data_IF_615514402834
#
_entry.id   IF_615514402834
#
_cell.length_a   1.000
_cell.length_b   1.000
_cell.length_c   1.000
_cell.angle_alpha   90.00
_cell.angle_beta   90.00
_cell.angle_gamma   90.00
#
_symmetry.space_group_name_H-M   'P 1'
#
loop_
_entity.id
_entity.type
_entity.pdbx_description
1 polymer ?
#
# COMPACT_ATOMS: atom_id res chain seq x y z
N UNK A 1 -0.26 49.67 -20.23
CA UNK A 1 -1.21 48.53 -19.98
C UNK A 1 -2.13 49.79 -19.32
N UNK A 2 -3.60 50.03 -19.49
CA UNK A 2 -4.22 50.99 -18.38
C UNK A 2 -5.02 50.51 -17.19
N UNK A 3 -5.08 51.24 -16.38
CA UNK A 3 -5.56 50.34 -14.92
C UNK A 3 -6.75 50.06 -15.07
N UNK A 4 -7.84 49.99 -15.82
CA UNK A 4 -9.12 49.03 -15.93
C UNK A 4 -8.95 47.82 -16.79
N UNK A 5 -7.59 48.28 -17.55
CA UNK A 5 -6.87 46.61 -18.44
C UNK A 5 -6.48 45.93 -17.23
N UNK A 6 -5.56 46.10 -16.36
CA UNK A 6 -4.80 45.13 -15.24
C UNK A 6 -5.62 44.62 -14.32
N UNK A 7 -6.57 45.47 -13.92
CA UNK A 7 -7.63 44.87 -13.08
C UNK A 7 -8.88 43.89 -13.77
N UNK A 8 -9.00 43.96 -14.72
CA UNK A 8 -9.88 42.64 -15.57
C UNK A 8 -9.35 42.10 -15.87
N UNK A 9 -7.71 41.72 -16.24
CA UNK A 9 -7.40 40.73 -16.41
C UNK A 9 -6.51 40.17 -14.99
N UNK A 10 -6.31 40.86 -13.93
CA UNK A 10 -5.78 40.68 -12.96
C UNK A 10 -6.76 39.87 -12.04
N UNK A 11 -7.63 39.89 -11.82
CA UNK A 11 -8.72 39.64 -10.36
C UNK A 11 -8.80 38.24 -10.86
N UNK A 12 -9.63 38.00 -11.90
CA UNK A 12 -9.73 36.48 -12.58
C UNK A 12 -8.50 35.46 -12.53
N UNK A 13 -7.33 35.70 -12.88
CA UNK A 13 -5.82 35.17 -12.53
C UNK A 13 -6.06 34.87 -11.20
N UNK A 14 -5.97 36.09 -10.24
CA UNK A 14 -5.71 35.41 -8.54
C UNK A 14 -6.57 34.74 -8.33
N UNK A 15 -7.64 34.77 -8.46
CA UNK A 15 -9.21 33.96 -8.14
C UNK A 15 -8.30 32.68 -8.24
N UNK A 16 -7.90 32.22 -9.97
CA UNK A 16 -8.03 31.12 -10.64
C UNK A 16 -6.70 30.52 -10.03
N UNK A 17 -5.90 31.09 -9.49
CA UNK A 17 -4.51 30.48 -8.85
C UNK A 17 -4.82 30.43 -7.49
N UNK A 18 -5.31 31.52 -6.96
CA UNK A 18 -5.66 30.98 -5.24
C UNK A 18 -6.66 29.29 -5.50
N UNK A 19 -7.74 29.11 -6.27
CA UNK A 19 -8.75 28.09 -6.27
C UNK A 19 -7.47 27.04 -7.28
N UNK A 20 -6.64 27.08 -7.52
CA UNK A 20 -5.85 25.86 -8.45
C UNK A 20 -4.78 25.86 -6.83
N UNK A 21 -4.33 26.54 -6.34
CA UNK A 21 -3.71 25.95 -5.04
C UNK A 21 -4.61 25.57 -3.68
N UNK A 22 -5.67 26.05 -3.80
CA UNK A 22 -6.45 25.50 -2.84
C UNK A 22 -6.70 24.10 -2.96
N UNK A 23 -7.34 23.95 -4.29
CA UNK A 23 -7.59 22.64 -5.10
C UNK A 23 -6.07 21.49 -4.86
N UNK A 24 -4.54 22.23 -5.02
CA UNK A 24 -3.44 21.13 -4.75
C UNK A 24 -3.24 21.01 -3.14
N UNK A 25 -4.00 21.95 -2.21
CA UNK A 25 -3.69 21.75 -0.16
C UNK A 25 -4.48 20.33 -0.34
N UNK A 26 -5.63 20.60 -1.08
CA UNK A 26 -6.70 19.13 -0.05
C UNK A 26 -6.64 17.69 -1.05
N UNK A 27 -5.83 18.03 -2.67
CA UNK A 27 -5.25 16.66 -2.88
C UNK A 27 -4.12 16.03 -1.96
N UNK A 28 -3.47 16.88 -1.56
CA UNK A 28 -2.34 15.93 -0.67
C UNK A 28 -2.89 16.44 0.08
N UNK A 29 -4.11 16.03 1.02
CA UNK A 29 -4.29 16.19 2.36
C UNK A 29 -4.53 14.48 2.22
N UNK A 30 -4.23 13.41 3.42
CA UNK A 30 -4.89 11.70 3.06
C UNK A 30 -6.14 11.80 3.31
N UNK A 31 -6.45 10.96 2.97
CA UNK A 31 -7.85 10.41 3.03
C UNK A 31 -8.31 10.28 4.78
N UNK A 32 -7.62 9.92 5.56
CA UNK A 32 -8.44 9.93 6.77
C UNK A 32 -6.59 9.86 8.01
N UNK A 33 -7.11 9.66 9.07
CA UNK A 33 -6.20 9.56 10.01
C UNK A 33 -5.05 7.74 9.71
N UNK A 34 -4.38 7.74 10.15
CA UNK A 34 -3.40 6.25 9.52
C UNK A 34 -4.57 5.18 10.39
N UNK A 35 -4.26 4.04 9.70
CA UNK A 35 -4.95 2.86 10.16
C UNK A 35 -3.61 2.70 11.45
N UNK A 36 -3.95 2.76 12.79
CA UNK A 36 -2.95 1.72 13.54
C UNK A 36 -2.65 0.00 13.65
N UNK A 37 -1.59 0.05 13.07
CA UNK A 37 -1.79 -1.37 13.42
C UNK A 37 -0.54 -2.44 14.15
N UNK A 38 -0.92 -2.78 14.78
CA UNK A 38 -0.03 -3.94 15.71
C UNK A 38 1.51 -4.04 15.28
N UNK A 39 2.14 -3.67 16.17
CA UNK A 39 3.80 -3.90 15.88
C UNK A 39 4.13 -5.71 15.92
N UNK A 40 4.67 -6.07 14.38
CA UNK A 40 4.97 -7.39 14.69
C UNK A 40 6.22 -7.28 15.62
N UNK A 41 6.24 -8.47 16.67
CA UNK A 41 7.33 -8.74 17.20
C UNK A 41 8.24 -9.94 16.65
N UNK A 42 9.31 -9.89 15.65
CA UNK A 42 10.38 -10.95 15.41
C UNK A 42 11.07 -11.68 16.23
N UNK A 43 10.60 -12.69 16.54
CA UNK A 43 12.07 -13.57 17.55
C UNK A 43 12.84 -13.91 16.84
N UNK A 44 14.24 -13.40 17.15
CA UNK A 44 15.65 -13.50 16.76
C UNK A 44 16.30 -14.67 16.64
N UNK A 45 16.62 -15.88 16.04
CA UNK A 45 16.97 -17.10 15.87
C UNK A 45 18.77 -17.17 15.09
N UNK A 46 19.09 -17.77 16.04
CA UNK A 46 20.88 -17.51 15.77
C UNK A 46 21.05 -18.83 14.69
N UNK A 47 21.94 -18.16 13.41
CA UNK A 47 22.73 -18.59 12.52
C UNK A 47 23.60 -20.17 13.15
N UNK A 48 23.36 -21.50 12.91
CA UNK A 48 24.17 -22.32 13.70
C UNK A 48 24.89 -23.00 12.25
N UNK A 49 26.18 -23.04 12.18
CA UNK A 49 26.81 -23.84 10.85
C UNK A 49 26.74 -24.84 10.60
N UNK A 50 26.80 -25.62 10.32
CA UNK A 50 26.86 -27.34 9.86
C UNK A 50 27.92 -27.88 8.97
N UNK A 51 28.78 -29.04 8.66
CA UNK A 51 29.63 -29.03 7.96
C UNK A 51 29.01 -30.04 7.10
N UNK A 52 29.57 -29.81 6.11
CA UNK A 52 29.20 -30.50 4.51
C UNK A 52 30.21 -31.82 4.23
N UNK A 53 29.47 -32.70 4.24
CA UNK A 53 30.06 -34.42 3.88
C UNK A 53 29.65 -34.70 1.70
N UNK A 54 30.53 -35.01 1.15
CA UNK A 54 30.72 -35.69 0.35
C UNK A 54 29.58 -35.84 -0.52
N UNK A 55 29.85 -35.47 -2.13
CA UNK A 55 29.04 -35.71 -2.97
C UNK A 55 28.81 -37.07 -3.67
N UNK A 56 27.62 -37.32 -3.54
CA UNK A 56 27.44 -38.71 -4.51
C UNK A 56 26.30 -37.93 -5.48
N UNK A 57 26.21 -38.52 -6.79
CA UNK A 57 25.33 -38.41 -7.77
C UNK A 57 24.14 -37.35 -8.05
N UNK A 58 24.45 -36.20 -8.59
CA UNK A 58 23.64 -34.91 -8.39
C UNK A 58 22.01 -35.35 -9.27
N UNK A 59 21.11 -36.15 -8.70
CA UNK A 59 19.39 -35.44 -8.92
C UNK A 59 19.38 -34.23 -8.88
N UNK A 60 18.93 -34.12 -10.33
CA UNK A 60 18.37 -32.39 -10.69
C UNK A 60 17.79 -32.21 -9.65
N UNK A 61 18.31 -30.89 -8.30
CA UNK A 61 17.64 -30.64 -7.29
C UNK A 61 16.08 -30.62 -7.65
N UNK A 62 14.78 -30.71 -7.49
CA UNK A 62 13.85 -30.51 -7.24
C UNK A 62 13.27 -28.61 -6.45
N UNK A 63 12.98 -27.81 -7.96
CA UNK A 63 13.06 -26.95 -6.63
C UNK A 63 12.01 -26.86 -5.67
N UNK A 64 12.71 -26.50 -4.42
CA UNK A 64 11.51 -26.63 -3.20
C UNK A 64 10.12 -25.83 -3.72
N UNK A 65 9.36 -26.73 -3.43
CA UNK A 65 7.70 -25.83 -3.68
C UNK A 65 7.66 -25.00 -2.31
N UNK A 66 7.26 -23.41 -2.65
CA UNK A 66 7.19 -22.46 -1.52
C UNK A 66 6.11 -23.12 -0.50
N UNK A 67 6.98 -23.57 0.58
CA UNK A 67 5.86 -23.93 1.77
C UNK A 67 5.50 -22.80 2.67
N UNK A 68 4.46 -22.37 2.84
CA UNK A 68 3.00 -21.30 3.49
C UNK A 68 4.32 -21.52 4.92
N UNK A 69 4.01 -20.13 5.34
CA UNK A 69 4.62 -20.08 6.45
C UNK A 69 3.29 -19.70 7.68
N UNK A 70 3.99 -20.23 8.93
CA UNK A 70 2.88 -20.59 10.03
C UNK A 70 1.75 -21.52 9.99
N UNK A 71 1.96 -22.30 9.24
CA UNK A 71 0.95 -23.77 9.48
C UNK A 71 -0.14 -23.54 8.15
N UNK A 72 0.15 -22.69 7.52
CA UNK A 72 -1.25 -22.36 6.47
C UNK A 72 -1.30 -24.11 5.57
N UNK A 73 -2.00 -25.13 5.66
CA UNK A 73 -2.55 -25.92 4.55
C UNK A 73 -1.96 -26.01 3.03
N UNK A 74 -1.80 -25.42 2.33
CA UNK A 74 -1.79 -24.95 1.14
C UNK A 74 -1.10 -23.77 0.89
N UNK A 75 -0.40 -24.21 -0.30
CA UNK A 75 0.58 -22.68 -1.01
C UNK A 75 -0.33 -21.54 -2.02
N UNK A 76 -1.70 -21.36 -0.69
CA UNK A 76 -2.14 -19.60 -1.68
C UNK A 76 -2.10 -18.76 -1.06
N UNK A 77 -2.37 -17.99 -1.18
CA UNK A 77 -2.79 -16.19 -0.40
C UNK A 77 -3.96 -16.05 -0.92
N UNK A 78 -4.87 -15.17 0.23
CA UNK A 78 -5.61 -14.55 -0.13
C UNK A 78 -5.25 -13.53 0.59
N UNK A 79 -5.70 -12.03 -0.52
CA UNK A 79 -5.48 -10.64 -0.07
C UNK A 79 -6.71 -10.25 -0.24
N UNK A 80 -7.16 -9.61 0.88
CA UNK A 80 -8.27 -8.92 0.45
C UNK A 80 -7.94 -7.63 0.41
N UNK A 81 -8.63 -6.76 -0.49
CA UNK A 81 -8.08 -5.68 -1.39
C UNK A 81 -9.42 -4.52 -0.82
N UNK A 82 -9.13 -3.86 -0.29
CA UNK A 82 -10.05 -2.09 0.13
C UNK A 82 -9.40 -0.80 -0.15
N UNK A 83 -10.57 -0.82 -1.47
CA UNK A 83 -9.91 0.68 -1.74
C UNK A 83 -11.56 1.79 -0.94
N UNK A 84 -11.14 2.77 -0.50
CA UNK A 84 -12.09 3.83 0.06
C UNK A 84 -11.51 5.33 -0.29
N UNK A 85 -12.45 6.10 -0.49
CA UNK A 85 -12.08 7.51 -0.55
C UNK A 85 -12.59 8.45 0.53
N UNK A 86 -13.02 7.30 1.61
CA UNK A 86 -14.11 8.34 2.84
C UNK A 86 -12.89 9.50 3.78
N UNK A 87 -13.53 10.48 3.61
CA UNK A 87 -12.89 11.76 4.38
C UNK A 87 -13.49 11.98 5.53
N UNK A 88 -13.42 11.40 6.54
CA UNK A 88 -14.12 12.36 7.68
C UNK A 88 -14.49 10.75 8.98
N UNK A 89 -14.73 10.82 10.16
CA UNK A 89 -14.86 10.53 11.50
C UNK A 89 -16.11 9.88 11.56
N UNK A 90 -17.22 10.03 10.60
CA UNK A 90 -18.17 9.40 11.06
C UNK A 90 -18.55 8.15 11.09
N UNK A 91 -17.21 6.51 10.66
CA UNK A 91 -17.03 5.88 10.77
C UNK A 91 -16.07 5.06 11.42
N UNK A 92 -16.47 4.17 12.39
CA UNK A 92 -14.74 4.03 12.87
C UNK A 92 -13.96 3.35 12.30
N UNK A 93 -13.73 3.27 10.97
CA UNK A 93 -12.96 2.87 10.13
C UNK A 93 -13.13 3.67 8.40
N UNK A 94 -13.92 4.41 8.35
CA UNK A 94 -14.76 4.85 6.87
C UNK A 94 -15.03 3.57 6.17
N UNK A 95 -15.99 4.56 4.91
CA UNK A 95 -16.33 3.39 4.31
C UNK A 95 -15.42 2.81 2.89
N UNK A 96 -16.09 1.44 2.47
CA UNK A 96 -14.92 1.57 0.90
C UNK A 96 -16.21 1.40 0.13
N UNK A 97 -15.73 1.49 -0.55
CA UNK A 97 -16.00 1.69 -2.39
C UNK A 97 -15.89 0.59 -2.79
N UNK A 98 -14.76 -0.04 -2.97
CA UNK A 98 -14.01 -1.39 -3.57
C UNK A 98 -14.11 -2.26 -2.54
N UNK A 99 -14.23 -3.31 -3.06
CA UNK A 99 -13.73 -4.74 -2.20
C UNK A 99 -13.39 -5.98 -3.01
N UNK A 100 -12.14 -6.04 -3.06
CA UNK A 100 -11.33 -7.05 -3.73
C UNK A 100 -11.27 -8.37 -3.14
N UNK A 101 -11.30 -9.43 -3.78
CA UNK A 101 -10.65 -10.88 -2.96
C UNK A 101 -9.52 -11.06 -4.17
N UNK A 102 -8.42 -10.89 -3.63
CA UNK A 102 -7.04 -11.82 -4.74
C UNK A 102 -6.94 -12.70 -4.76
N UNK A 103 -6.78 -14.09 -5.32
CA UNK A 103 -6.04 -15.37 -4.45
C UNK A 103 -5.05 -15.56 -5.62
N UNK A 104 -3.85 -15.67 -4.72
CA UNK A 104 -2.31 -15.78 -5.48
C UNK A 104 -2.06 -17.91 -4.89
N UNK A 105 -2.06 -18.28 -6.59
CA UNK A 105 -1.79 -19.83 -6.20
C UNK A 105 -0.45 -19.71 -6.74
N UNK A 106 0.58 -20.34 -5.35
CA UNK A 106 1.82 -20.49 -5.87
C UNK A 106 2.26 -22.38 -6.55
N UNK A 107 2.53 -21.91 -7.70
CA UNK A 107 3.49 -23.02 -8.20
C UNK A 107 4.74 -23.46 -8.32
#
# INVERSE_FOLDING_TARGET
MTLKKAVLVGFPSLIFICGCLLLFFFYRKPLGPSLSLPQPTLPVAPLGILPVETSAATPIPATPTPQPLCGAAQPVMNILAIGSDARGDHYLYGLADIIRLVRVDFV
#
